data_IF_606501588811
#
_entry.id   IF_606501588811
#
_cell.length_a   1.000
_cell.length_b   1.000
_cell.length_c   1.000
_cell.angle_alpha   90.00
_cell.angle_beta   90.00
_cell.angle_gamma   90.00
#
_symmetry.space_group_name_H-M   'P 1'
#
loop_
_entity.id
_entity.type
_entity.pdbx_description
1 polymer ?
#
# COMPACT_ATOMS: atom_id res chain seq x y z
N UNK A 1 72.57 41.77 16.31
CA UNK A 1 71.09 41.62 17.07
C UNK A 1 70.28 40.97 15.98
N UNK A 2 69.60 39.79 16.06
CA UNK A 2 68.74 39.25 14.95
C UNK A 2 67.28 39.83 14.97
N UNK A 3 67.05 40.95 14.27
CA UNK A 3 65.39 41.50 14.01
C UNK A 3 64.73 39.94 13.60
N UNK A 4 63.77 39.36 14.85
CA UNK A 4 62.91 38.52 14.34
C UNK A 4 61.32 39.20 14.08
N UNK A 5 61.30 39.34 12.66
CA UNK A 5 59.68 39.79 12.68
C UNK A 5 58.25 38.98 12.84
N UNK A 6 58.09 39.23 13.83
CA UNK A 6 57.05 38.42 14.43
C UNK A 6 55.89 38.65 12.97
N UNK A 7 55.28 37.63 12.75
CA UNK A 7 54.48 37.73 11.71
C UNK A 7 53.41 37.36 12.33
N UNK A 8 52.32 38.30 12.06
CA UNK A 8 50.75 38.31 12.54
C UNK A 8 49.99 37.27 11.55
N UNK A 9 49.75 36.07 11.57
CA UNK A 9 48.50 35.23 11.15
C UNK A 9 47.77 35.65 11.49
N UNK A 10 46.54 36.53 11.11
CA UNK A 10 44.97 36.63 11.43
C UNK A 10 44.49 35.48 11.12
N UNK A 11 44.27 34.68 11.72
CA UNK A 11 43.19 33.22 12.05
C UNK A 11 41.74 33.48 11.98
N UNK A 12 41.39 34.09 11.04
CA UNK A 12 40.27 34.96 10.43
C UNK A 12 39.43 32.81 10.55
N UNK A 13 38.79 32.89 12.03
CA UNK A 13 37.61 32.06 12.15
C UNK A 13 36.13 32.88 11.61
N UNK A 14 35.93 31.80 10.55
CA UNK A 14 34.95 31.59 10.47
C UNK A 14 34.09 31.25 11.20
N UNK A 15 33.34 32.65 11.55
CA UNK A 15 31.85 32.46 12.81
C UNK A 15 30.88 31.45 11.45
N UNK A 16 30.95 30.66 11.41
CA UNK A 16 29.26 30.13 10.37
C UNK A 16 27.90 30.88 10.95
N UNK A 17 27.57 31.84 10.99
CA UNK A 17 26.49 32.42 11.58
C UNK A 17 25.09 30.72 11.16
N UNK A 18 25.30 30.23 12.20
CA UNK A 18 24.54 29.33 12.01
C UNK A 18 23.17 29.42 12.22
N UNK A 19 22.18 29.86 11.01
CA UNK A 19 21.17 29.61 11.27
C UNK A 19 19.51 29.41 11.60
N UNK A 20 19.43 29.31 12.68
CA UNK A 20 18.75 28.15 13.66
C UNK A 20 17.21 28.91 13.55
N UNK A 21 16.30 28.08 12.95
CA UNK A 21 14.84 28.73 12.92
C UNK A 21 14.17 27.30 13.34
N UNK A 22 13.34 28.21 14.12
CA UNK A 22 11.94 27.11 15.07
C UNK A 22 10.98 27.08 14.13
N UNK A 23 10.24 26.17 13.69
CA UNK A 23 9.04 26.11 13.32
C UNK A 23 7.84 25.40 14.24
N UNK A 24 7.05 25.95 14.10
CA UNK A 24 6.05 25.42 15.24
C UNK A 24 5.04 25.43 14.14
N UNK A 25 4.34 24.17 14.35
CA UNK A 25 3.18 24.01 13.31
C UNK A 25 1.83 23.50 14.65
N UNK A 26 0.24 23.77 14.04
CA UNK A 26 -0.68 23.60 14.44
C UNK A 26 -1.57 22.55 13.07
N UNK A 27 -1.41 21.13 13.91
CA UNK A 27 -2.02 20.47 12.99
C UNK A 27 -3.37 19.75 13.72
N UNK A 28 -4.80 19.06 12.53
CA UNK A 28 -5.90 18.89 13.02
C UNK A 28 -6.08 17.73 13.61
N UNK A 29 -6.97 17.86 14.66
CA UNK A 29 -7.27 16.85 15.25
C UNK A 29 -7.04 14.97 14.61
N UNK A 30 -6.62 14.08 15.49
CA UNK A 30 -6.26 12.96 15.50
C UNK A 30 -5.09 12.76 14.45
N UNK A 31 -4.34 13.87 14.81
CA UNK A 31 -2.45 13.33 14.01
C UNK A 31 -1.56 12.54 14.76
N UNK A 32 -1.51 12.01 14.70
CA UNK A 32 -0.86 11.09 15.04
C UNK A 32 0.77 11.39 15.53
N UNK A 33 1.43 11.47 14.12
CA UNK A 33 2.74 12.33 14.02
C UNK A 33 2.85 13.73 12.76
N UNK A 34 3.68 14.11 13.13
CA UNK A 34 4.52 15.07 12.30
C UNK A 34 5.60 14.89 11.97
N UNK A 35 5.71 15.74 10.49
CA UNK A 35 7.29 15.87 9.84
C UNK A 35 7.15 17.11 9.32
N UNK A 36 8.56 17.85 9.11
CA UNK A 36 9.02 18.70 8.34
C UNK A 36 9.95 18.62 7.15
N UNK A 37 9.21 18.21 6.00
CA UNK A 37 10.39 18.45 4.52
C UNK A 37 10.64 19.89 4.07
N UNK A 38 11.94 19.85 3.60
CA UNK A 38 12.19 21.37 2.79
C UNK A 38 13.64 21.35 2.31
N UNK A 39 13.98 22.37 1.65
CA UNK A 39 15.34 23.14 1.29
C UNK A 39 16.47 23.13 2.40
N UNK A 40 16.69 22.46 3.14
CA UNK A 40 17.32 22.65 4.52
C UNK A 40 18.62 22.29 3.71
N UNK A 41 19.70 22.47 3.89
CA UNK A 41 21.31 22.13 3.02
C UNK A 41 21.52 21.27 3.67
N UNK A 42 21.44 20.37 5.17
CA UNK A 42 21.81 19.09 5.33
C UNK A 42 21.25 18.38 5.06
N UNK A 43 19.69 18.44 4.96
CA UNK A 43 19.12 17.62 5.06
C UNK A 43 17.42 17.98 4.00
N UNK A 44 18.22 18.04 2.80
CA UNK A 44 17.46 18.65 1.64
C UNK A 44 16.44 17.36 1.64
N UNK A 45 14.98 18.03 1.44
CA UNK A 45 13.66 17.25 1.01
C UNK A 45 13.98 15.98 1.88
N UNK A 46 14.49 15.69 2.58
CA UNK A 46 14.32 14.51 3.55
C UNK A 46 12.82 15.15 4.67
N UNK A 47 11.91 14.29 5.15
CA UNK A 47 11.07 13.84 6.44
C UNK A 47 11.73 13.77 7.24
N UNK A 48 12.01 14.80 8.27
CA UNK A 48 12.30 15.03 10.00
C UNK A 48 11.34 15.19 10.89
N UNK A 49 11.45 14.40 11.46
CA UNK A 49 10.18 13.73 12.22
C UNK A 49 9.76 15.50 13.20
N UNK A 50 8.82 15.99 13.59
CA UNK A 50 9.09 17.34 14.43
C UNK A 50 8.30 16.44 16.46
N UNK A 51 9.00 17.43 17.31
CA UNK A 51 8.48 17.01 18.35
C UNK A 51 7.28 17.56 18.94
N UNK A 52 6.58 16.65 19.29
CA UNK A 52 5.13 17.11 19.99
C UNK A 52 5.18 18.03 20.94
N UNK A 53 4.28 18.52 20.80
CA UNK A 53 4.40 19.68 22.48
C UNK A 53 2.64 19.68 23.05
N UNK A 54 1.71 19.74 22.27
CA UNK A 54 0.22 18.78 22.65
C UNK A 54 -0.11 18.02 21.60
N UNK A 55 -1.92 17.85 22.17
CA UNK A 55 -2.14 16.64 20.73
C UNK A 55 -2.24 17.64 19.30
N UNK A 56 -2.36 18.89 19.53
CA UNK A 56 -1.87 19.33 17.97
C UNK A 56 -1.20 20.41 17.77
N UNK A 57 0.06 20.32 18.38
CA UNK A 57 0.79 21.03 18.16
C UNK A 57 2.62 20.17 18.21
N UNK A 58 3.18 20.57 17.37
CA UNK A 58 4.58 20.28 16.80
C UNK A 58 5.43 21.61 17.22
N UNK A 59 6.52 21.07 17.21
CA UNK A 59 7.86 21.77 17.38
C UNK A 59 9.22 21.12 16.64
N UNK A 60 10.58 21.96 15.86
CA UNK A 60 11.68 21.60 15.42
C UNK A 60 12.12 23.25 15.35
N UNK A 61 13.66 22.46 15.44
CA UNK A 61 14.44 23.99 15.10
C UNK A 61 15.66 22.87 14.06
N UNK A 62 15.92 23.72 12.88
CA UNK A 62 16.85 23.18 12.02
C UNK A 62 17.81 24.35 11.49
N UNK A 63 18.78 23.68 12.25
CA UNK A 63 20.06 24.88 12.35
C UNK A 63 20.64 25.49 11.11
N UNK A 64 20.34 25.14 9.84
CA UNK A 64 20.48 25.89 8.75
C UNK A 64 19.24 25.94 7.93
N UNK A 65 18.36 26.75 8.49
CA UNK A 65 17.31 26.89 7.93
C UNK A 65 17.66 28.37 7.43
N UNK A 66 16.93 28.87 6.86
CA UNK A 66 16.50 30.51 6.36
C UNK A 66 15.50 30.80 6.05
N UNK A 67 14.86 32.00 6.39
CA UNK A 67 13.13 32.29 6.20
C UNK A 67 13.01 32.40 4.39
N UNK A 68 14.03 32.38 3.95
CA UNK A 68 13.87 31.68 2.46
C UNK A 68 13.65 30.17 1.91
N UNK A 69 13.83 29.23 3.17
CA UNK A 69 14.43 27.94 3.14
C UNK A 69 12.77 27.48 2.70
N UNK A 70 12.47 26.89 1.63
CA UNK A 70 11.01 26.35 1.11
C UNK A 70 10.87 25.00 2.17
N UNK A 71 9.40 25.11 2.31
CA UNK A 71 9.12 23.64 3.03
C UNK A 71 7.56 23.29 3.00
N UNK A 72 7.34 22.55 3.68
CA UNK A 72 6.06 21.59 3.19
C UNK A 72 5.57 20.52 4.80
N UNK A 73 4.97 20.49 5.53
CA UNK A 73 4.42 19.63 6.30
C UNK A 73 3.76 18.12 5.93
N UNK A 74 4.20 16.68 6.38
CA UNK A 74 3.58 15.18 6.01
C UNK A 74 2.86 14.88 8.04
N UNK A 75 2.03 14.12 7.79
CA UNK A 75 1.31 13.17 8.50
C UNK A 75 2.27 11.93 9.17
N UNK A 76 3.26 12.33 7.96
CA UNK A 76 4.49 10.70 8.39
C UNK A 76 5.75 10.87 7.56
N UNK A 77 6.12 9.86 7.46
CA UNK A 77 7.99 9.96 6.52
C UNK A 77 7.51 9.87 5.19
N UNK A 78 6.75 10.18 4.65
CA UNK A 78 6.44 10.06 3.45
C UNK A 78 5.17 11.83 2.71
N UNK A 79 5.27 11.72 1.32
CA UNK A 79 4.51 12.71 0.37
C UNK A 79 3.14 12.51 0.63
N UNK A 80 2.78 10.46 0.56
CA UNK A 80 1.48 10.69 0.91
C UNK A 80 0.88 10.77 2.03
N UNK A 81 1.29 11.47 2.83
CA UNK A 81 0.90 12.41 4.24
C UNK A 81 1.05 13.85 4.30
N UNK A 82 1.42 14.32 2.51
CA UNK A 82 1.49 15.73 2.66
C UNK A 82 0.26 16.37 2.61
N UNK A 83 0.36 17.97 3.63
CA UNK A 83 -0.83 18.23 3.81
C UNK A 83 -1.41 18.91 2.07
N UNK A 84 -2.87 19.56 2.65
CA UNK A 84 -3.78 19.28 1.50
C UNK A 84 -4.35 20.83 2.15
N UNK A 85 -5.00 21.39 1.50
CA UNK A 85 -6.11 22.83 1.84
C UNK A 85 -7.56 22.12 2.30
N UNK A 86 -8.35 22.54 2.70
CA UNK A 86 -9.36 22.00 3.23
C UNK A 86 -10.30 21.27 2.54
N UNK A 87 -10.54 21.88 0.89
CA UNK A 87 -10.77 21.06 -0.14
C UNK A 87 -10.18 19.55 -0.42
N UNK A 88 -9.06 19.38 -0.26
CA UNK A 88 -7.88 18.43 -0.46
C UNK A 88 -7.01 18.86 -1.32
N UNK A 89 -6.65 20.07 -2.30
CA UNK A 89 -5.84 20.55 -2.94
C UNK A 89 -4.34 20.52 -2.53
N UNK A 90 -3.86 20.55 -3.23
CA UNK A 90 -2.00 20.88 -3.43
C UNK A 90 -1.98 22.14 -1.86
N UNK A 91 -1.44 22.12 -1.16
CA UNK A 91 -0.71 23.27 -0.85
C UNK A 91 0.51 23.25 -1.37
N UNK A 92 1.26 24.62 -1.70
CA UNK A 92 2.38 24.86 -2.70
C UNK A 92 3.53 25.17 -1.20
N UNK A 93 4.38 24.85 -1.75
CA UNK A 93 5.98 24.92 -0.87
C UNK A 93 5.50 26.09 0.07
N UNK A 94 5.40 26.00 1.00
CA UNK A 94 5.40 27.49 2.45
C UNK A 94 7.44 28.19 2.57
N UNK A 95 7.12 28.93 3.29
CA UNK A 95 8.28 29.49 3.63
C UNK A 95 8.33 30.07 5.15
N UNK A 96 9.39 30.57 5.73
CA UNK A 96 9.18 30.47 7.16
C UNK A 96 8.40 31.76 8.03
N UNK A 97 7.22 31.32 8.54
CA UNK A 97 6.82 32.69 9.67
C UNK A 97 7.26 32.59 10.84
N UNK A 98 7.06 33.49 11.85
CA UNK A 98 7.37 33.60 13.14
C UNK A 98 5.84 33.03 14.03
N UNK A 99 4.87 33.20 13.34
CA UNK A 99 3.93 32.78 14.12
C UNK A 99 3.53 31.54 14.05
N UNK A 100 4.27 30.88 12.99
CA UNK A 100 3.78 29.62 13.12
C UNK A 100 3.15 28.85 12.19
N UNK A 101 2.93 28.00 11.73
CA UNK A 101 1.81 27.39 10.24
C UNK A 101 0.66 26.46 11.20
N UNK A 102 -0.45 26.59 10.64
CA UNK A 102 -1.28 25.78 10.60
C UNK A 102 -1.77 24.56 9.14
N UNK A 103 -1.84 23.56 9.36
CA UNK A 103 -2.44 22.36 8.63
C UNK A 103 -3.95 22.33 8.58
N UNK A 104 -4.26 22.19 7.61
CA UNK A 104 -5.82 22.18 7.73
C UNK A 104 -5.92 21.09 7.51
N UNK A 105 -5.58 20.16 6.68
CA UNK A 105 -5.77 18.74 6.00
C UNK A 105 -4.87 17.89 5.71
N UNK A 106 -4.49 16.80 6.24
CA UNK A 106 -3.84 15.75 5.83
C UNK A 106 -4.14 15.07 4.55
N UNK A 107 -3.23 14.67 3.43
CA UNK A 107 -3.90 13.39 2.28
C UNK A 107 -3.92 12.21 2.58
N UNK A 108 -3.48 12.20 4.04
CA UNK A 108 -3.34 10.65 4.29
C UNK A 108 -2.74 10.87 6.09
N UNK A 109 -3.91 10.52 7.05
CA UNK A 109 -2.97 10.23 8.74
C UNK A 109 -2.14 8.95 8.61
N UNK A 110 -0.87 9.56 9.03
CA UNK A 110 -0.37 8.26 9.16
C UNK A 110 -0.53 7.47 11.11
N UNK A 111 -0.40 6.66 10.96
CA UNK A 111 -0.65 5.44 12.28
C UNK A 111 0.95 4.80 12.10
N UNK A 112 1.70 5.24 13.09
CA UNK A 112 3.05 4.17 13.49
C UNK A 112 2.77 2.72 14.03
N UNK A 113 1.24 3.02 14.97
CA UNK A 113 1.05 1.78 15.60
C UNK A 113 0.09 0.41 14.66
N UNK A 114 -0.48 1.04 13.33
CA UNK A 114 -0.57 0.10 12.60
C UNK A 114 0.21 -0.89 12.03
N UNK A 115 0.15 -2.02 12.47
CA UNK A 115 1.16 -3.06 11.73
C UNK A 115 0.85 -3.30 10.25
N UNK A 116 2.00 -3.08 10.11
CA UNK A 116 2.49 -3.13 8.17
C UNK A 116 2.17 -4.33 7.85
N UNK A 117 1.01 -4.85 7.35
CA UNK A 117 0.99 -5.82 6.73
C UNK A 117 1.58 -6.21 5.68
N UNK A 118 2.24 -7.23 5.91
CA UNK A 118 3.06 -7.48 4.07
C UNK A 118 2.42 -8.78 3.71
N UNK A 119 1.96 -8.26 2.22
CA UNK A 119 1.54 -9.76 1.93
C UNK A 119 2.32 -10.08 0.62
N UNK A 120 2.14 -11.48 0.09
CA UNK A 120 2.65 -11.92 -0.65
C UNK A 120 0.84 -11.38 -2.24
N UNK A 121 1.99 -10.62 -3.15
CA UNK A 121 0.24 -10.52 -3.80
C UNK A 121 0.62 -10.87 -5.62
N UNK A 122 -0.09 -11.24 -5.75
CA UNK A 122 -0.02 -12.21 -7.23
C UNK A 122 -1.15 -11.46 -7.73
N UNK A 123 -1.13 -10.90 -9.31
CA UNK A 123 -1.84 -10.21 -10.03
C UNK A 123 -1.72 -11.54 -11.25
N UNK A 124 -3.05 -11.92 -11.86
CA UNK A 124 -3.10 -12.88 -13.30
C UNK A 124 -3.62 -11.21 -13.70
N UNK A 125 -3.67 -11.36 -14.98
CA UNK A 125 -4.16 -10.34 -16.31
C UNK A 125 -4.34 -10.90 -17.81
N UNK A 126 -5.81 -11.36 -18.35
CA UNK A 126 -5.45 -11.62 -19.66
C UNK A 126 -5.39 -10.44 -20.60
N UNK A 127 -4.15 -10.17 -21.61
CA UNK A 127 -3.88 -9.01 -22.50
C UNK A 127 -3.77 -9.85 -24.06
N UNK A 128 -4.49 -9.12 -25.10
CA UNK A 128 -4.76 -9.76 -26.27
C UNK A 128 -3.48 -9.21 -27.03
N UNK A 129 -2.37 -8.52 -26.81
CA UNK A 129 -0.90 -8.58 -27.27
C UNK A 129 0.32 -9.05 -26.89
N UNK A 130 1.41 -8.45 -27.59
CA UNK A 130 2.33 -9.36 -27.68
C UNK A 130 3.56 -9.06 -26.58
N UNK A 131 3.75 -8.29 -25.58
CA UNK A 131 3.90 -8.54 -24.32
C UNK A 131 3.66 -7.35 -23.50
N UNK A 132 3.06 -7.82 -22.17
CA UNK A 132 2.56 -6.58 -21.53
C UNK A 132 3.49 -5.96 -20.32
N UNK A 133 3.66 -4.70 -20.72
CA UNK A 133 4.57 -3.85 -19.34
C UNK A 133 3.45 -3.41 -17.99
N UNK A 134 3.90 -3.52 -17.06
CA UNK A 134 3.01 -3.56 -15.14
C UNK A 134 4.26 -2.43 -15.60
N UNK A 135 3.44 -1.07 -14.87
CA UNK A 135 4.19 0.04 -13.92
C UNK A 135 3.67 -0.02 -12.92
N UNK A 136 4.16 0.06 -11.66
CA UNK A 136 4.22 0.05 -10.31
C UNK A 136 4.40 1.82 -9.81
N UNK A 137 3.45 1.88 -8.98
CA UNK A 137 3.89 2.91 -8.09
C UNK A 137 3.72 2.64 -7.17
N UNK A 138 4.05 1.73 -6.27
CA UNK A 138 4.56 1.39 -4.70
C UNK A 138 4.48 3.17 -4.15
N UNK A 139 3.39 3.30 -3.81
CA UNK A 139 2.65 4.83 -3.04
C UNK A 139 3.67 5.35 -2.22
N UNK A 140 4.64 6.02 -2.74
CA UNK A 140 6.39 5.67 -1.48
C UNK A 140 6.64 5.60 -0.71
N UNK A 141 6.30 4.18 -0.68
CA UNK A 141 7.07 3.12 0.89
C UNK A 141 8.37 3.07 0.79
N UNK A 142 9.10 3.70 1.30
CA UNK A 142 10.80 3.58 1.19
C UNK A 142 11.05 1.75 1.37
N UNK A 143 10.72 1.35 0.70
CA UNK A 143 11.62 -0.06 0.25
C UNK A 143 10.82 -0.80 -0.82
N UNK A 144 12.17 -1.74 -1.67
CA UNK A 144 13.43 -1.52 -2.34
C UNK A 144 13.31 -0.01 -2.80
N UNK A 145 14.59 0.30 -3.46
CA UNK A 145 15.13 1.28 -4.26
C UNK A 145 15.37 0.28 -5.85
N UNK A 146 14.14 -0.06 -6.93
CA UNK A 146 13.79 -0.28 -7.36
C UNK A 146 14.47 1.31 -8.64
N UNK A 147 15.33 1.32 -9.48
CA UNK A 147 15.73 2.33 -9.87
C UNK A 147 14.38 2.48 -10.79
N UNK A 148 13.84 3.83 -11.42
CA UNK A 148 12.93 4.42 -12.03
C UNK A 148 12.89 3.46 -14.01
N UNK A 149 13.44 2.49 -13.44
CA UNK A 149 13.51 1.75 -15.41
C UNK A 149 13.05 0.28 -14.67
N UNK A 150 12.53 -0.17 -13.49
CA UNK A 150 11.66 -1.71 -13.53
C UNK A 150 10.38 -1.67 -13.85
N UNK A 151 10.47 -2.38 -15.69
CA UNK A 151 9.26 -2.45 -16.50
C UNK A 151 9.78 -4.55 -16.22
N UNK A 152 8.94 -4.78 -14.77
CA UNK A 152 9.23 -6.10 -14.64
C UNK A 152 8.10 -6.50 -15.92
N UNK A 153 8.90 -8.04 -16.46
CA UNK A 153 8.55 -8.72 -17.57
C UNK A 153 7.33 -9.88 -16.76
N UNK A 154 6.20 -9.87 -17.34
CA UNK A 154 5.14 -10.45 -16.47
C UNK A 154 5.31 -12.43 -17.29
N UNK A 155 5.13 -13.20 -16.56
CA UNK A 155 5.53 -14.36 -16.91
C UNK A 155 4.32 -14.80 -17.79
N UNK A 156 4.05 -15.41 -19.07
CA UNK A 156 2.56 -16.24 -19.33
C UNK A 156 2.84 -17.18 -19.02
N UNK A 157 1.29 -17.20 -19.01
CA UNK A 157 0.57 -18.60 -18.32
C UNK A 157 -0.42 -19.33 -20.25
N UNK A 158 0.20 -19.00 -21.31
CA UNK A 158 -0.86 -19.17 -22.25
C UNK A 158 -2.41 -18.49 -22.23
N UNK A 159 -3.40 -19.16 -23.25
CA UNK A 159 -4.33 -18.20 -23.85
C UNK A 159 -4.24 -16.72 -23.29
N UNK A 160 -3.40 -15.96 -23.91
CA UNK A 160 -2.92 -14.44 -23.22
C UNK A 160 -3.12 -14.36 -21.87
N UNK A 161 -2.87 -15.12 -21.13
CA UNK A 161 -2.67 -14.84 -19.70
C UNK A 161 -1.46 -14.46 -19.27
N UNK A 162 -1.10 -13.23 -18.48
CA UNK A 162 0.27 -13.21 -17.87
C UNK A 162 -0.03 -12.91 -16.64
N UNK A 163 1.31 -13.21 -15.53
CA UNK A 163 1.32 -13.33 -14.04
C UNK A 163 2.33 -12.22 -13.88
N UNK A 164 2.02 -11.36 -12.50
CA UNK A 164 3.34 -11.02 -11.55
C UNK A 164 2.80 -11.59 -10.04
N UNK A 165 4.30 -12.14 -9.43
CA UNK A 165 4.14 -11.86 -8.22
C UNK A 165 4.91 -10.90 -7.51
N UNK A 166 4.31 -10.25 -6.61
CA UNK A 166 5.30 -9.34 -5.54
C UNK A 166 5.37 -10.29 -4.34
N UNK A 167 6.52 -10.19 -3.70
CA UNK A 167 6.60 -10.67 -2.14
C UNK A 167 6.92 -9.62 -1.39
N UNK A 168 6.30 -9.68 0.16
CA UNK A 168 6.44 -8.68 1.36
C UNK A 168 5.89 -7.22 0.77
N UNK A 169 4.60 -6.96 -0.07
CA UNK A 169 4.55 -5.86 -0.73
C UNK A 169 3.27 -5.25 0.55
N UNK A 170 4.27 -4.10 1.18
CA UNK A 170 3.03 -3.18 2.02
C UNK A 170 1.87 -2.78 1.54
N UNK A 171 0.66 -3.81 2.13
CA UNK A 171 -0.70 -3.37 1.65
C UNK A 171 -1.36 -2.47 2.59
N UNK A 172 -0.52 -1.62 3.66
CA UNK A 172 -1.51 -1.55 4.70
C UNK A 172 -1.61 0.39 4.63
N UNK A 173 -0.81 0.84 3.47
CA UNK A 173 -1.02 2.61 3.40
C UNK A 173 -1.46 2.42 1.49
N UNK A 174 -2.15 1.69 1.05
CA UNK A 174 -2.57 1.97 -0.55
C UNK A 174 -1.40 1.89 -1.69
N UNK A 175 -2.16 1.34 -2.60
CA UNK A 175 -1.15 0.69 -3.35
C UNK A 175 -1.53 1.23 -5.02
N UNK A 176 -1.09 2.06 -5.34
CA UNK A 176 -1.09 2.77 -7.18
C UNK A 176 -1.17 1.84 -8.11
N UNK A 177 -1.75 1.04 -8.79
CA UNK A 177 -0.53 -0.20 -9.64
C UNK A 177 -1.37 0.88 -11.57
N UNK A 178 -0.21 0.21 -12.02
CA UNK A 178 -0.79 1.06 -13.45
C UNK A 178 -0.39 -0.18 -14.33
N UNK A 179 -1.67 -0.70 -15.50
CA UNK A 179 -0.50 -2.35 -16.53
C UNK A 179 -1.31 -1.28 -17.53
N UNK A 180 -0.24 -1.40 -18.78
CA UNK A 180 -0.52 -1.05 -19.93
C UNK A 180 -0.15 -2.10 -20.75
N UNK A 181 -1.02 -1.93 -21.66
CA UNK A 181 -0.51 -2.94 -23.29
C UNK A 181 -0.36 -1.89 -24.21
N UNK A 182 0.91 -1.92 -24.45
CA UNK A 182 1.89 -1.34 -25.45
C UNK A 182 1.71 0.44 -24.55
N UNK A 183 1.63 0.97 -25.61
CA UNK A 183 0.90 2.65 -25.32
C UNK A 183 -0.68 2.48 -23.95
N UNK A 184 -1.45 1.41 -23.95
CA UNK A 184 -3.26 1.57 -23.68
C UNK A 184 -2.43 1.54 -22.36
N UNK A 185 -3.23 2.47 -21.62
CA UNK A 185 -3.47 2.40 -20.42
C UNK A 185 -4.83 1.26 -20.14
N UNK A 186 -4.80 0.04 -19.42
CA UNK A 186 -6.43 -1.08 -19.13
C UNK A 186 -6.02 -0.99 -17.63
N UNK A 187 -5.40 -0.44 -16.86
CA UNK A 187 -5.67 -0.63 -15.33
C UNK A 187 -5.23 1.02 -14.06
N UNK A 188 -5.81 1.49 -14.23
CA UNK A 188 -5.72 2.53 -13.35
C UNK A 188 -6.77 2.51 -11.67
N UNK A 189 -5.73 2.41 -11.04
CA UNK A 189 -6.76 1.46 -9.64
C UNK A 189 -5.82 2.07 -8.06
N UNK A 190 -5.94 3.41 -7.26
CA UNK A 190 -5.69 4.07 -6.06
C UNK A 190 -6.66 2.61 -5.00
N UNK A 191 -5.57 1.53 -5.53
CA UNK A 191 -6.46 0.44 -4.39
C UNK A 191 -5.92 0.46 -2.92
N UNK A 192 -6.63 1.95 -1.97
CA UNK A 192 -6.48 1.72 -1.04
C UNK A 192 -7.48 0.52 -0.36
N UNK A 193 -6.89 -0.24 0.35
CA UNK A 193 -7.28 -1.38 1.38
C UNK A 193 -6.70 -2.60 1.74
N UNK A 194 -6.73 -2.98 2.64
CA UNK A 194 -6.20 -4.17 3.15
C UNK A 194 -6.23 -5.62 2.47
N UNK A 195 -5.20 -5.76 1.83
CA UNK A 195 -5.83 -6.87 0.88
C UNK A 195 -5.67 -8.22 1.99
N UNK A 196 -6.48 -9.08 1.67
CA UNK A 196 -6.63 -10.51 1.74
C UNK A 196 -6.96 -10.81 0.32
N UNK A 197 -5.93 -11.67 -0.79
CA UNK A 197 -6.47 -12.69 -1.33
C UNK A 197 -6.01 -12.59 -3.00
N UNK A 198 -5.69 -12.76 -3.61
CA UNK A 198 -5.46 -12.72 -5.47
C UNK A 198 -6.55 -11.94 -5.84
N UNK A 199 -6.25 -10.80 -6.90
CA UNK A 199 -7.07 -10.76 -7.46
C UNK A 199 -6.96 -10.61 -9.06
N UNK A 200 -8.46 -10.58 -9.77
CA UNK A 200 -7.91 -10.83 -11.02
C UNK A 200 -8.55 -9.77 -12.02
N UNK A 201 -8.06 -9.56 -13.12
CA UNK A 201 -8.76 -8.29 -13.96
C UNK A 201 -8.38 -8.78 -15.47
N UNK A 202 -9.80 -8.35 -16.25
CA UNK A 202 -9.82 -8.68 -17.58
C UNK A 202 -8.72 -7.39 -18.53
N UNK A 203 -9.33 -7.86 -19.70
CA UNK A 203 -8.72 -7.18 -20.64
C UNK A 203 -8.79 -5.63 -20.83
N UNK A 204 -10.24 -5.19 -20.26
CA UNK A 204 -10.80 -4.40 -19.79
C UNK A 204 -10.75 -3.13 -18.66
N UNK A 205 -9.96 -3.46 -17.84
CA UNK A 205 -9.44 -3.43 -16.26
C UNK A 205 -10.30 -3.91 -15.32
N UNK A 206 -11.52 -4.69 -15.85
CA UNK A 206 -12.41 -4.76 -14.56
C UNK A 206 -11.56 -5.74 -13.74
N UNK A 207 -12.42 -5.38 -12.38
CA UNK A 207 -11.89 -6.75 -11.38
C UNK A 207 -12.76 -8.58 -12.03
N UNK A 208 -12.62 -8.99 -12.03
CA UNK A 208 -13.03 -10.40 -12.47
C UNK A 208 -12.38 -11.34 -11.22
N UNK A 209 -13.32 -12.68 -11.42
CA UNK A 209 -12.58 -13.44 -10.66
C UNK A 209 -11.31 -14.62 -11.52
N UNK A 210 -11.03 -14.63 -9.79
CA UNK A 210 -9.72 -15.34 -10.36
C UNK A 210 -9.83 -16.69 -10.77
N UNK A 211 -9.63 -16.99 -11.66
CA UNK A 211 -9.29 -18.30 -12.32
C UNK A 211 -8.77 -19.53 -11.81
N UNK A 212 -9.38 -20.34 -11.35
CA UNK A 212 -8.82 -21.49 -10.23
C UNK A 212 -8.15 -22.38 -11.35
N UNK A 213 -6.97 -22.43 -10.82
CA UNK A 213 -5.90 -22.87 -11.85
C UNK A 213 -5.95 -24.50 -11.17
N UNK A 214 -6.12 -24.79 -9.75
CA UNK A 214 -6.01 -26.02 -9.33
C UNK A 214 -7.02 -26.22 -8.42
N UNK A 215 -8.05 -27.08 -8.00
CA UNK A 215 -9.20 -27.69 -7.21
C UNK A 215 -8.59 -27.00 -5.58
N UNK A 216 -7.66 -27.42 -5.09
CA UNK A 216 -7.20 -26.38 -4.19
C UNK A 216 -7.51 -25.34 -3.44
N UNK A 217 -7.22 -24.16 -4.83
CA UNK A 217 -7.37 -22.96 -5.04
C UNK A 217 -8.79 -22.46 -4.72
N UNK A 218 -9.77 -23.30 -4.82
CA UNK A 218 -11.26 -23.05 -4.31
C UNK A 218 -11.87 -22.79 -3.82
N UNK A 219 -11.73 -20.99 -3.16
CA UNK A 219 -12.63 -21.12 -2.46
C UNK A 219 -14.03 -20.99 -2.06
N UNK A 220 -14.14 -22.15 -1.03
CA UNK A 220 -16.13 -22.63 -1.45
C UNK A 220 -16.49 -21.96 -0.50
N UNK A 221 -17.21 -21.16 -0.31
CA UNK A 221 -17.78 -19.76 0.86
C UNK A 221 -19.18 -20.68 1.01
N UNK A 222 -19.39 -21.72 0.77
CA UNK A 222 -20.99 -21.76 1.36
C UNK A 222 -20.52 -22.86 2.77
N UNK A 223 -22.06 -22.33 3.30
CA UNK A 223 -22.12 -22.76 4.66
C UNK A 223 -22.98 -24.56 4.53
N UNK A 224 -21.78 -25.18 4.83
CA UNK A 224 -22.67 -26.58 4.37
C UNK A 224 -22.27 -27.36 5.76
N UNK A 225 -23.32 -28.08 6.66
CA UNK A 225 -23.40 -28.84 7.47
C UNK A 225 -23.70 -30.16 7.66
N UNK A 226 -23.06 -31.14 8.30
CA UNK A 226 -23.43 -31.95 8.06
C UNK A 226 -23.53 -33.15 9.69
N UNK A 227 -24.67 -33.61 10.02
CA UNK A 227 -25.05 -34.43 11.03
C UNK A 227 -25.70 -35.74 11.12
N UNK A 228 -25.41 -36.48 11.64
CA UNK A 228 -25.97 -37.28 11.64
C UNK A 228 -27.39 -38.76 10.66
N UNK A 229 -26.23 -38.32 9.31
CA UNK A 229 -26.31 -38.68 7.68
C UNK A 229 -27.50 -37.66 7.41
N UNK A 230 -27.53 -36.19 7.26
CA UNK A 230 -28.38 -35.51 6.96
C UNK A 230 -27.46 -34.36 6.51
N UNK A 231 -26.88 -33.82 5.34
CA UNK A 231 -26.21 -32.57 4.90
C UNK A 231 -27.36 -31.74 4.65
N UNK A 232 -26.76 -30.24 5.29
CA UNK A 232 -27.88 -28.91 4.97
C UNK A 232 -26.68 -27.91 4.35
N UNK A 233 -27.44 -26.61 3.61
CA UNK A 233 -26.58 -25.84 2.97
C UNK A 233 -27.37 -24.81 2.60
N UNK A 234 -27.21 -23.33 2.70
CA UNK A 234 -27.75 -22.14 2.42
C UNK A 234 -28.61 -21.91 0.93
N UNK A 235 -28.52 -22.88 0.73
CA UNK A 235 -28.98 -22.93 -0.69
C UNK A 235 -29.04 -24.00 -1.42
N UNK A 236 -30.01 -24.52 -2.73
CA UNK A 236 -30.23 -25.81 -3.06
C UNK A 236 -28.66 -26.42 -3.56
N UNK A 237 -28.80 -27.32 -3.39
CA UNK A 237 -27.56 -29.03 -3.48
C UNK A 237 -27.73 -30.24 -3.94
N UNK A 238 -27.05 -30.69 -4.46
CA UNK A 238 -26.54 -31.91 -4.43
C UNK A 238 -25.91 -32.65 -4.21
N UNK A 239 -25.88 -33.99 -3.54
CA UNK A 239 -25.15 -34.78 -3.15
C UNK A 239 -24.45 -35.73 -3.44
N UNK A 240 -22.88 -35.76 -3.95
CA UNK A 240 -22.36 -36.66 -4.67
C UNK A 240 -21.57 -37.83 -4.12
N UNK A 241 -21.82 -39.52 -4.25
CA UNK A 241 -20.94 -40.13 -3.22
C UNK A 241 -19.28 -40.25 -4.03
N UNK A 242 -18.58 -40.98 -3.94
CA UNK A 242 -17.51 -41.12 -3.93
C UNK A 242 -17.11 -41.96 -5.55
N UNK A 243 -18.04 -42.54 -5.54
CA UNK A 243 -18.72 -43.14 -6.74
C UNK A 243 -19.01 -42.22 -7.72
N UNK A 244 -19.19 -41.20 -7.64
CA UNK A 244 -19.89 -40.33 -8.29
C UNK A 244 -21.03 -40.09 -9.07
N UNK A 245 -21.94 -40.82 -7.94
CA UNK A 245 -23.41 -41.27 -8.20
C UNK A 245 -24.37 -40.17 -7.16
N UNK A 246 -25.07 -39.78 -8.00
CA UNK A 246 -26.20 -38.62 -7.57
C UNK A 246 -26.86 -39.40 -6.18
N UNK A 247 -26.51 -38.90 -5.01
CA UNK A 247 -27.54 -39.60 -3.81
C UNK A 247 -28.31 -38.96 -2.87
N UNK A 248 -28.58 -37.34 -3.48
CA UNK A 248 -28.90 -36.29 -2.92
C UNK A 248 -30.58 -37.07 -2.58
N UNK A 249 -31.31 -37.92 -3.28
CA UNK A 249 -32.13 -38.36 -2.46
C UNK A 249 -32.03 -39.44 -1.22
N UNK A 250 -31.27 -39.62 -0.83
CA UNK A 250 -30.45 -40.38 0.16
C UNK A 250 -30.15 -39.37 1.24
N UNK A 251 -30.93 -38.06 1.52
CA UNK A 251 -30.40 -37.18 2.52
C UNK A 251 -31.08 -37.29 3.84
N UNK A 252 -30.65 -37.80 5.18
CA UNK A 252 -31.02 -38.40 6.37
C UNK A 252 -31.14 -39.88 6.55
N UNK A 253 -30.40 -40.61 5.29
CA UNK A 253 -30.15 -41.95 5.04
C UNK A 253 -28.78 -42.15 5.04
N UNK A 254 -28.19 -41.03 5.17
CA UNK A 254 -26.52 -41.30 4.28
C UNK A 254 -25.76 -42.18 5.50
N UNK A 255 -24.96 -42.91 5.07
CA UNK A 255 -24.17 -43.40 5.72
C UNK A 255 -22.81 -42.78 6.23
N UNK A 256 -21.52 -43.29 7.46
CA UNK A 256 -20.66 -42.62 7.59
C UNK A 256 -19.87 -42.73 6.58
N UNK A 257 -19.42 -41.60 6.48
CA UNK A 257 -18.84 -41.67 4.53
C UNK A 257 -18.13 -40.39 4.06
N UNK A 258 -17.57 -39.74 3.21
CA UNK A 258 -17.23 -38.98 2.60
C UNK A 258 -18.05 -38.05 1.17
N UNK A 259 -18.68 -37.73 1.19
CA UNK A 259 -19.76 -37.12 0.05
C UNK A 259 -19.41 -35.82 -0.50
N UNK A 260 -19.52 -35.47 -1.78
CA UNK A 260 -18.83 -34.04 -2.04
C UNK A 260 -20.79 -33.25 -2.55
N UNK A 261 -20.71 -32.15 -2.11
CA UNK A 261 -21.86 -31.46 -2.15
C UNK A 261 -21.94 -30.57 -3.07
N UNK A 262 -22.39 -29.88 -4.27
CA UNK A 262 -23.02 -29.22 -4.89
C UNK A 262 -23.80 -28.39 -5.08
N UNK A 263 -23.65 -27.05 -5.22
CA UNK A 263 -24.40 -26.21 -4.95
C UNK A 263 -24.72 -25.48 -6.45
N UNK A 264 -26.24 -25.03 -6.61
CA UNK A 264 -26.62 -24.62 -7.89
C UNK A 264 -25.96 -23.65 -8.49
N UNK A 265 -24.75 -22.91 -7.92
CA UNK A 265 -23.92 -22.05 -8.53
C UNK A 265 -22.73 -22.34 -8.97
N UNK A 266 -22.55 -23.98 -8.45
CA UNK A 266 -21.13 -24.42 -9.73
C UNK A 266 -20.59 -25.51 -8.28
N UNK A 267 -20.13 -24.34 -6.87
CA UNK A 267 -19.32 -24.65 -6.06
C UNK A 267 -19.10 -25.78 -5.02
N UNK A 268 -18.49 -26.64 -4.84
CA UNK A 268 -18.79 -28.03 -4.32
C UNK A 268 -17.79 -28.38 -3.13
N UNK A 269 -18.64 -28.80 -1.83
CA UNK A 269 -17.00 -29.17 -0.58
C UNK A 269 -17.03 -30.62 -0.37
N UNK A 270 -16.13 -30.92 0.06
CA UNK A 270 -16.18 -32.06 0.34
C UNK A 270 -16.46 -32.24 2.05
N UNK A 271 -17.65 -33.47 2.25
CA UNK A 271 -17.91 -33.03 3.92
C UNK A 271 -17.87 -34.73 4.12
N UNK A 272 -17.82 -34.75 5.28
CA UNK A 272 -17.74 -36.07 6.39
C UNK A 272 -18.51 -36.44 7.23
N UNK A 273 -19.43 -37.25 7.44
CA UNK A 273 -20.72 -37.70 7.93
C UNK A 273 -19.22 -38.64 9.02
N UNK A 274 -19.55 -38.30 10.24
CA UNK A 274 -18.86 -39.43 11.20
C UNK A 274 -20.38 -40.54 11.64
#
# INVERSE_FOLDING_TARGET
MKKILLSLVALFATVSLVSALTYNVTVPAGTNECYIIGDFASQKWTHIKMKKQTPTTYTITIADATEASEYKYCSGPNWMYVEKTASGTEVANRTWVSGGDNVEKWAKVYDSGVQIVRADLTFKIQISTVTPTIWWWGGDIDGPTMPWIARPEMTAQGNNWFTYSFSQVDVTNGLSIQIFDGETKIVDSDVVGSFTASKCFDSTGAETTCPVTAISEAAFDAAVVAANGTISADADFSIINLAGVDVTAQNGSLAAGAYIVKLANGAAQVVTLK
#
